data_IF_072319095571
#
_entry.id   IF_072319095571
#
_cell.length_a   1.000
_cell.length_b   1.000
_cell.length_c   1.000
_cell.angle_alpha   90.00
_cell.angle_beta   90.00
_cell.angle_gamma   90.00
#
_symmetry.space_group_name_H-M   'P 1'
#
loop_
_entity.id
_entity.type
_entity.pdbx_description
1 polymer ?
#
# COMPACT_ATOMS: atom_id res chain seq x y z
N UNK A 1 3.88 -25.80 5.96
CA UNK A 1 3.17 -24.22 5.86
C UNK A 1 2.16 -24.27 6.76
N UNK A 2 1.86 -24.40 8.01
CA UNK A 2 0.84 -24.46 8.77
C UNK A 2 0.22 -22.93 9.13
N UNK A 3 -0.79 -22.46 8.61
CA UNK A 3 -1.24 -20.78 9.76
C UNK A 3 -1.45 -21.31 10.82
N UNK A 4 -1.03 -20.82 11.48
CA UNK A 4 -1.43 -20.70 12.66
C UNK A 4 -2.90 -20.81 12.86
N UNK A 5 -3.47 -21.78 13.80
CA UNK A 5 -4.81 -21.75 14.23
C UNK A 5 -5.79 -20.05 14.71
N UNK A 6 -6.91 -19.78 14.40
CA UNK A 6 -7.13 -18.47 14.56
C UNK A 6 -7.54 -18.54 16.41
N UNK A 7 -7.23 -17.32 16.55
CA UNK A 7 -7.48 -16.93 18.15
C UNK A 7 -8.66 -17.48 18.38
N UNK A 8 -8.74 -18.36 19.58
CA UNK A 8 -10.08 -19.19 19.99
C UNK A 8 -10.65 -18.76 21.25
N UNK A 9 -10.54 -17.57 21.49
CA UNK A 9 -10.79 -16.34 22.34
C UNK A 9 -10.45 -14.91 22.41
N UNK A 10 -11.31 -14.09 22.45
CA UNK A 10 -11.23 -12.48 22.41
C UNK A 10 -10.23 -12.42 23.23
N UNK A 11 -9.99 -12.81 24.66
CA UNK A 11 -9.31 -13.01 25.53
C UNK A 11 -7.64 -13.73 25.35
N UNK A 12 -7.63 -13.82 24.08
CA UNK A 12 -6.20 -14.56 23.84
C UNK A 12 -5.40 -13.04 22.88
N UNK A 13 -4.98 -12.11 23.73
CA UNK A 13 -4.77 -11.14 23.83
C UNK A 13 -2.99 -11.35 23.35
N UNK A 14 -2.55 -11.70 22.01
CA UNK A 14 -1.59 -11.60 21.38
C UNK A 14 -0.78 -9.86 21.56
N UNK A 15 0.49 -9.95 21.86
CA UNK A 15 1.05 -9.03 22.52
C UNK A 15 0.78 -8.45 20.82
N UNK A 16 0.88 -7.06 20.33
CA UNK A 16 1.22 -6.92 19.29
C UNK A 16 3.03 -6.37 18.99
N UNK A 17 2.64 -6.93 17.48
CA UNK A 17 4.55 -6.74 16.56
C UNK A 17 4.65 -4.89 17.26
N UNK A 18 5.64 -5.10 17.26
CA UNK A 18 6.28 -3.63 17.57
C UNK A 18 6.89 -3.39 16.46
N UNK A 19 6.63 -1.63 16.15
CA UNK A 19 7.29 -0.61 14.92
C UNK A 19 8.64 -0.36 15.40
N UNK A 20 9.51 0.15 14.42
CA UNK A 20 10.86 0.97 14.95
C UNK A 20 11.17 1.24 16.12
N UNK A 21 10.24 1.93 16.45
CA UNK A 21 9.80 3.35 17.74
C UNK A 21 9.11 2.59 18.97
N UNK A 22 9.29 0.93 19.04
CA UNK A 22 8.83 0.04 20.41
C UNK A 22 7.22 0.54 20.30
N UNK A 23 6.55 1.10 19.21
CA UNK A 23 5.15 1.51 19.44
C UNK A 23 4.57 0.04 18.91
N UNK A 24 2.83 -0.05 19.39
CA UNK A 24 2.76 -0.88 18.36
C UNK A 24 2.21 -0.74 17.18
N UNK A 25 2.44 -1.85 15.97
CA UNK A 25 2.58 -1.35 14.50
C UNK A 25 1.21 -1.55 13.52
N UNK A 26 0.75 -0.57 13.45
CA UNK A 26 -0.15 -0.02 12.30
C UNK A 26 -0.17 -0.36 11.18
N UNK A 27 -1.25 -1.07 10.53
CA UNK A 27 -1.63 -1.70 9.30
C UNK A 27 -2.89 -0.64 8.96
N UNK A 28 -2.66 0.15 7.84
CA UNK A 28 -3.67 0.79 7.26
C UNK A 28 -4.55 -0.41 6.10
N UNK A 29 -5.78 -0.47 5.97
CA UNK A 29 -5.81 -1.75 4.79
C UNK A 29 -7.21 -0.17 3.88
N UNK A 30 -7.49 0.16 2.91
CA UNK A 30 -8.62 0.88 2.08
C UNK A 30 -8.26 0.26 0.44
N UNK A 31 -9.69 0.23 -0.21
CA UNK A 31 -9.73 -0.01 -1.21
C UNK A 31 -8.72 0.67 -1.97
N UNK A 32 -9.35 2.23 -1.83
CA UNK A 32 -9.10 3.31 -2.98
C UNK A 32 -7.70 4.04 -2.45
N UNK A 33 -6.91 4.47 -2.76
CA UNK A 33 -5.95 5.46 -1.95
C UNK A 33 -5.98 6.34 -2.05
N UNK A 34 -7.53 7.01 -1.69
CA UNK A 34 -7.82 8.60 -1.56
C UNK A 34 -7.00 9.37 -1.05
N UNK A 35 -6.45 10.30 -1.31
CA UNK A 35 -5.38 11.52 -0.61
C UNK A 35 -6.24 11.61 0.98
N UNK A 36 -7.43 11.76 0.85
CA UNK A 36 -8.23 11.95 2.04
C UNK A 36 -8.35 11.25 3.13
N UNK A 37 -7.99 9.85 2.54
CA UNK A 37 -8.24 8.76 3.33
C UNK A 37 -6.47 8.88 4.37
N UNK A 38 -5.54 8.57 2.92
CA UNK A 38 -4.24 8.29 3.43
C UNK A 38 -4.02 9.61 4.25
N UNK A 39 -4.38 10.63 3.94
CA UNK A 39 -4.15 12.30 5.36
C UNK A 39 -4.52 11.63 6.57
N UNK A 40 -6.16 10.86 6.29
CA UNK A 40 -6.25 10.83 8.04
C UNK A 40 -5.17 9.67 8.46
N UNK A 41 -5.30 8.39 7.62
CA UNK A 41 -4.19 7.34 8.28
C UNK A 41 -2.47 7.77 8.53
N UNK A 42 -2.40 8.87 8.15
CA UNK A 42 -0.70 9.68 8.22
C UNK A 42 -0.94 10.06 9.62
N UNK A 43 -2.22 11.05 9.24
CA UNK A 43 -2.40 11.57 10.75
C UNK A 43 -2.34 10.66 12.34
N UNK A 44 -2.46 9.71 11.31
CA UNK A 44 -2.99 8.40 12.92
C UNK A 44 -1.79 7.43 13.13
N UNK A 45 -0.70 7.94 12.54
CA UNK A 45 0.75 7.52 12.63
C UNK A 45 0.49 5.59 11.78
N UNK A 46 -0.15 5.74 11.09
CA UNK A 46 -0.27 4.53 10.10
C UNK A 46 1.10 4.13 9.84
N UNK A 47 1.93 2.69 9.96
CA UNK A 47 3.20 2.43 9.60
C UNK A 47 2.99 2.49 8.40
N UNK A 48 1.80 1.38 8.07
CA UNK A 48 2.35 1.17 6.74
C UNK A 48 0.54 0.84 5.93
N UNK A 49 0.07 1.72 4.81
CA UNK A 49 -1.24 1.48 4.27
C UNK A 49 -0.67 0.82 3.05
N UNK A 50 -2.04 -0.12 2.64
CA UNK A 50 -1.85 -1.17 1.72
C UNK A 50 -3.63 -0.76 0.90
N UNK A 51 -3.26 -0.47 -0.17
CA UNK A 51 -4.32 0.19 -1.30
C UNK A 51 -4.21 -0.90 -2.49
N UNK A 52 -5.39 -0.65 -3.34
CA UNK A 52 -5.52 -1.08 -5.08
C UNK A 52 -6.29 -0.32 -6.00
N UNK A 53 -7.39 -0.71 -6.30
CA UNK A 53 -8.34 0.33 -7.16
C UNK A 53 -7.64 0.91 -8.10
N UNK A 54 -6.24 1.45 -8.28
CA UNK A 54 -5.75 2.12 -9.74
C UNK A 54 -5.17 0.76 -10.78
N UNK A 55 -5.49 -0.09 -10.75
CA UNK A 55 -5.13 -0.94 -11.49
C UNK A 55 -3.52 -0.46 -12.32
N UNK A 56 -2.61 0.16 -11.17
CA UNK A 56 -1.40 0.29 -11.92
C UNK A 56 -1.16 1.15 -12.74
N UNK A 57 -2.24 1.69 -12.78
CA UNK A 57 -2.65 2.77 -13.78
C UNK A 57 -3.27 2.48 -15.19
N UNK A 58 -3.48 0.60 -15.40
CA UNK A 58 -4.16 0.43 -16.56
C UNK A 58 -3.08 0.46 -18.04
N UNK A 59 -3.22 1.31 -18.24
CA UNK A 59 -2.68 2.14 -19.34
C UNK A 59 -1.20 2.69 -19.18
N UNK A 60 -0.12 2.06 -19.63
CA UNK A 60 1.07 2.78 -18.88
C UNK A 60 2.18 3.18 -20.65
N UNK A 61 2.50 4.06 -20.38
CA UNK A 61 3.92 4.47 -21.41
C UNK A 61 5.18 3.36 -21.36
N UNK A 62 5.46 2.61 -22.01
CA UNK A 62 7.11 1.85 -21.93
C UNK A 62 8.15 3.55 -21.34
N UNK A 63 8.66 2.78 -20.49
CA UNK A 63 9.62 3.55 -19.66
C UNK A 63 9.47 5.00 -19.12
N UNK A 64 8.23 5.30 -19.25
CA UNK A 64 7.32 6.61 -18.15
C UNK A 64 6.60 6.24 -16.94
N UNK A 65 5.82 4.96 -17.35
CA UNK A 65 4.74 4.40 -16.40
C UNK A 65 3.34 4.80 -17.23
N UNK A 66 2.26 5.08 -15.25
CA UNK A 66 1.04 5.20 -15.81
C UNK A 66 0.76 6.70 -15.89
N UNK A 67 -0.74 6.61 -16.84
CA UNK A 67 -0.81 7.95 -17.29
C UNK A 67 -2.03 8.53 -16.53
N UNK A 68 -2.30 7.74 -15.83
CA UNK A 68 -3.72 8.06 -14.64
C UNK A 68 -3.59 6.94 -13.72
N UNK A 69 -4.77 7.43 -12.65
CA UNK A 69 -4.31 6.50 -11.47
C UNK A 69 -6.21 6.31 -11.14
N UNK A 70 -7.17 7.04 -11.55
CA UNK A 70 -8.43 6.56 -11.43
C UNK A 70 -8.96 7.25 -9.89
N UNK A 71 -7.78 7.81 -9.36
CA UNK A 71 -8.16 8.79 -8.17
C UNK A 71 -7.30 9.99 -7.83
N UNK A 72 -7.14 10.58 -6.42
CA UNK A 72 -6.75 11.69 -6.65
C UNK A 72 -5.22 11.85 -6.21
N UNK A 73 -4.63 10.38 -5.94
CA UNK A 73 -2.95 10.14 -5.91
C UNK A 73 -1.73 9.88 -7.18
N UNK A 74 -0.87 10.62 -7.39
CA UNK A 74 0.29 11.06 -8.48
C UNK A 74 0.48 9.50 -8.72
N UNK A 75 0.68 9.57 -10.33
CA UNK A 75 0.67 8.70 -11.33
C UNK A 75 1.99 7.96 -10.82
N UNK A 76 3.16 8.50 -10.25
CA UNK A 76 4.10 7.80 -9.79
C UNK A 76 4.10 6.61 -8.65
N UNK A 77 2.98 6.68 -7.85
CA UNK A 77 2.29 5.46 -7.20
C UNK A 77 0.82 5.07 -7.28
N UNK A 78 0.80 4.63 -8.71
CA UNK A 78 -0.38 3.94 -8.94
C UNK A 78 -0.02 2.73 -8.81
N UNK A 79 1.38 1.96 -8.51
CA UNK A 79 1.34 0.53 -8.25
C UNK A 79 3.41 0.68 -7.39
N UNK A 80 2.80 -0.66 -6.54
CA UNK A 80 3.92 -1.03 -5.75
C UNK A 80 4.25 0.10 -4.24
N UNK A 81 5.28 -0.22 -3.78
CA UNK A 81 5.95 0.01 -2.75
C UNK A 81 6.48 1.62 -3.29
N UNK A 82 5.90 2.60 -2.11
CA UNK A 82 6.13 4.38 -1.66
C UNK A 82 6.19 4.75 -0.44
N UNK A 83 6.39 5.93 -0.49
CA UNK A 83 6.35 6.76 1.13
C UNK A 83 4.68 7.36 0.63
N UNK A 84 4.31 8.26 1.37
CA UNK A 84 3.48 8.87 2.09
C UNK A 84 3.47 9.74 3.11
N UNK A 85 3.00 11.21 3.12
CA UNK A 85 2.84 12.21 1.82
C UNK A 85 3.74 12.88 1.27
N UNK A 86 5.10 12.52 1.74
CA UNK A 86 6.18 12.42 0.86
C UNK A 86 7.21 11.15 -0.03
N UNK A 87 8.25 11.28 -0.49
CA UNK A 87 8.27 10.64 -1.57
C UNK A 87 9.59 9.58 -1.20
N UNK A 88 10.13 7.92 -1.51
CA UNK A 88 10.97 7.63 -0.67
C UNK A 88 12.97 8.23 -1.04
N UNK A 89 12.78 9.30 -2.11
CA UNK A 89 13.84 10.19 -2.57
C UNK A 89 14.23 11.14 -1.53
N UNK A 90 13.27 11.52 -0.69
CA UNK A 90 13.00 12.68 0.27
C UNK A 90 13.98 12.36 1.42
N UNK A 91 14.67 13.16 1.70
CA UNK A 91 15.64 12.96 3.14
C UNK A 91 14.80 12.71 4.41
N UNK A 92 13.65 13.71 4.40
CA UNK A 92 12.68 13.90 5.49
C UNK A 92 12.00 11.97 5.33
N UNK A 93 11.88 11.22 4.63
CA UNK A 93 11.11 10.46 4.71
C UNK A 93 11.05 9.23 5.23
N UNK A 94 11.99 9.13 6.10
CA UNK A 94 11.98 8.23 7.57
C UNK A 94 10.84 8.33 8.50
N UNK A 95 10.62 10.03 8.35
CA UNK A 95 8.92 9.78 9.30
C UNK A 95 7.52 9.59 8.73
N UNK A 96 7.78 9.05 6.98
CA UNK A 96 6.53 9.46 6.83
C UNK A 96 5.95 7.48 6.40
N UNK A 97 4.50 7.63 6.34
CA UNK A 97 3.73 6.10 6.36
C UNK A 97 4.43 5.69 4.97
N UNK A 98 4.71 4.38 4.96
CA UNK A 98 4.62 3.67 3.57
C UNK A 98 3.27 3.03 3.26
N UNK A 99 3.41 3.32 1.57
CA UNK A 99 2.11 2.92 0.79
C UNK A 99 2.62 1.66 -0.07
N UNK A 100 2.00 0.64 -0.05
CA UNK A 100 1.87 0.07 -1.02
C UNK A 100 0.57 -0.20 -1.69
N UNK A 101 0.87 0.28 -3.26
CA UNK A 101 -0.44 -0.06 -4.06
C UNK A 101 -0.50 -1.18 -5.06
N UNK A 102 -1.37 -2.02 -5.02
CA UNK A 102 -1.14 -2.97 -5.86
C UNK A 102 -2.04 -3.19 -7.52
N UNK A 103 -1.61 -3.31 -8.58
CA UNK A 103 -1.87 -3.56 -9.81
C UNK A 103 -3.36 -3.98 -9.83
N UNK A 104 -3.39 -5.24 -8.70
CA UNK A 104 -4.35 -6.33 -9.08
C UNK A 104 -4.35 -7.27 -10.46
N UNK A 105 -5.18 -8.16 -10.24
CA UNK A 105 -5.35 -9.03 -11.37
C UNK A 105 -6.41 -8.66 -12.61
N UNK A 106 -7.83 -8.01 -11.76
CA UNK A 106 -8.65 -7.42 -13.07
C UNK A 106 -8.03 -6.34 -13.57
N UNK A 107 -9.17 -5.73 -14.65
CA UNK A 107 -9.14 -4.62 -15.38
C UNK A 107 -10.62 -3.95 -14.37
N UNK A 108 -10.39 -2.24 -15.04
CA UNK A 108 -11.60 -1.88 -15.11
C UNK A 108 -12.52 -2.19 -15.73
N UNK A 109 -14.01 -2.03 -14.90
CA UNK A 109 -14.83 -2.54 -15.79
C UNK A 109 -15.07 -1.69 -17.29
N UNK A 110 -14.95 -0.08 -17.14
CA UNK A 110 -14.85 0.40 -18.52
C UNK A 110 -13.55 0.80 -18.98
N UNK A 111 -12.74 -0.15 -19.20
CA UNK A 111 -11.28 -0.35 -20.12
C UNK A 111 -10.72 -1.39 -19.67
N UNK A 112 -11.36 -2.50 -20.18
CA UNK A 112 -10.83 -4.08 -20.39
C UNK A 112 -9.28 -4.64 -21.03
N UNK A 113 -8.62 -3.45 -20.49
CA UNK A 113 -7.82 -3.79 -21.27
C UNK A 113 -5.95 -3.44 -20.74
N UNK A 114 -5.10 -3.94 -20.64
CA UNK A 114 -4.05 -3.60 -20.17
C UNK A 114 -2.86 -3.40 -20.86
N UNK A 115 -2.21 -2.49 -20.90
CA UNK A 115 -0.97 -2.04 -22.03
C UNK A 115 0.21 -1.14 -21.07
N UNK A 116 1.24 -2.26 -21.21
CA UNK A 116 2.42 -1.78 -20.43
C UNK A 116 2.61 -2.11 -19.23
N UNK A 117 1.28 -2.53 -18.03
CA UNK A 117 1.16 -2.74 -17.30
C UNK A 117 0.40 -3.93 -16.67
N UNK A 118 1.63 -5.20 -16.28
CA UNK A 118 1.37 -6.14 -16.02
C UNK A 118 0.53 -6.63 -14.89
N UNK A 119 -0.45 -7.69 -14.52
CA UNK A 119 -1.55 -8.21 -13.69
C UNK A 119 -0.39 -8.55 -12.50
N UNK A 120 -0.95 -8.23 -11.30
CA UNK A 120 0.09 -8.21 -9.97
C UNK A 120 -0.48 -8.99 -8.85
N UNK A 121 0.49 -9.91 -7.91
CA UNK A 121 -0.41 -10.31 -6.52
C UNK A 121 1.01 -9.95 -6.08
N UNK A 122 0.75 -9.38 -4.99
CA UNK A 122 2.26 -9.18 -4.11
C UNK A 122 2.09 -9.55 -2.67
N UNK A 123 3.27 -9.97 -2.51
CA UNK A 123 3.89 -10.56 -1.32
C UNK A 123 4.80 -9.70 -0.63
N UNK A 124 3.73 -8.94 0.66
CA UNK A 124 4.72 -8.45 1.55
C UNK A 124 5.42 -9.06 2.47
N UNK A 125 6.70 -9.04 2.86
CA UNK A 125 7.28 -9.59 3.96
C UNK A 125 7.93 -8.19 4.78
N UNK A 126 7.59 -8.30 6.26
CA UNK A 126 8.01 -7.64 6.99
C UNK A 126 8.96 -8.26 7.93
N UNK A 127 9.83 -7.08 8.55
CA UNK A 127 11.13 -7.48 8.83
C UNK A 127 11.45 -6.20 10.25
N UNK A 128 12.18 -7.18 11.12
CA UNK A 128 12.52 -6.72 12.18
C UNK A 128 13.59 -5.43 11.92
N UNK A 129 13.92 -4.00 12.16
CA UNK A 129 14.51 -3.19 11.89
C UNK A 129 16.07 -3.72 12.74
N UNK A 130 16.84 -3.42 11.85
CA UNK A 130 18.08 -3.88 12.27
C UNK A 130 18.97 -2.49 13.25
#
# INVERSE_FOLDING_TARGET
DAYPEPASSPDDVVEPVRNREGRPLRLGLTHAPYRRVLDAMSRDDVDLAMAGHTHGGQLCVPGYGALVTNCDLDAARASGLSRYPGRMSDPAAADHMFLHVSAGLGTSPYTPVRLACRPEATLLTLVPAS
#
